data_IF_702471906492
#
_entry.id   IF_702471906492
#
_cell.length_a   1.000
_cell.length_b   1.000
_cell.length_c   1.000
_cell.angle_alpha   90.00
_cell.angle_beta   90.00
_cell.angle_gamma   90.00
#
_symmetry.space_group_name_H-M   'P 1'
#
loop_
_entity.id
_entity.type
_entity.pdbx_description
1 polymer ?
#
# COMPACT_ATOMS: atom_id res chain seq x y z
N UNK A 1 -15.10 13.03 -2.01
CA UNK A 1 -14.71 11.54 -2.77
C UNK A 1 -13.85 11.77 -3.68
N UNK A 2 -12.58 11.87 -3.22
CA UNK A 2 -11.19 11.79 -4.16
C UNK A 2 -10.37 10.48 -4.41
N UNK A 3 -10.34 9.80 -5.31
CA UNK A 3 -9.75 8.86 -6.02
C UNK A 3 -8.35 9.12 -6.05
N UNK A 4 -7.31 8.68 -5.77
CA UNK A 4 -5.78 8.76 -6.01
C UNK A 4 -5.14 6.88 -6.17
N UNK A 5 -4.69 7.37 -7.32
CA UNK A 5 -3.77 6.04 -7.95
C UNK A 5 -2.26 5.86 -7.64
N UNK A 6 -1.67 5.17 -6.76
CA UNK A 6 -0.51 4.84 -7.11
C UNK A 6 0.24 4.08 -7.56
N UNK A 7 0.58 3.60 -8.76
CA UNK A 7 1.72 2.94 -9.42
C UNK A 7 2.73 2.66 -8.70
N UNK A 8 2.92 0.87 -8.28
CA UNK A 8 3.58 0.22 -7.57
C UNK A 8 4.81 -0.28 -8.22
N UNK A 9 6.03 -0.42 -8.42
CA UNK A 9 6.85 -0.20 -9.09
C UNK A 9 7.29 -2.11 -9.46
N UNK A 10 6.44 -2.68 -8.47
CA UNK A 10 7.18 -4.40 -8.45
C UNK A 10 6.03 -4.95 -9.10
N UNK A 11 6.34 -5.99 -10.33
CA UNK A 11 5.58 -6.77 -10.75
C UNK A 11 4.88 -8.24 -10.31
N UNK A 12 5.19 -8.33 -8.84
CA UNK A 12 4.93 -9.34 -7.84
C UNK A 12 5.01 -8.85 -6.35
N UNK A 13 4.20 -9.34 -5.35
CA UNK A 13 4.33 -9.27 -4.03
C UNK A 13 5.82 -9.13 -3.71
N UNK A 14 6.38 -7.84 -3.12
CA UNK A 14 7.81 -7.79 -2.09
C UNK A 14 8.07 -8.99 -0.87
N UNK A 15 7.18 -9.12 -0.35
CA UNK A 15 6.79 -9.94 0.80
C UNK A 15 5.27 -10.44 0.65
N UNK A 16 5.31 -11.58 1.49
CA UNK A 16 4.51 -12.59 1.23
C UNK A 16 4.68 -13.34 3.03
N UNK A 17 3.69 -14.11 3.71
CA UNK A 17 3.02 -14.28 4.95
C UNK A 17 3.73 -15.55 5.39
N UNK A 18 4.26 -16.55 4.01
CA UNK A 18 4.88 -17.86 3.65
C UNK A 18 6.41 -17.54 3.82
N UNK A 19 7.20 -16.48 3.55
CA UNK A 19 8.23 -15.98 3.25
C UNK A 19 9.07 -16.08 5.02
N UNK A 20 9.71 -17.82 4.97
CA UNK A 20 10.74 -18.16 5.96
C UNK A 20 12.21 -17.36 5.60
N UNK A 21 11.80 -16.00 5.73
CA UNK A 21 13.22 -14.94 5.60
C UNK A 21 13.53 -15.01 7.17
N UNK A 22 15.09 -14.38 7.64
CA UNK A 22 15.29 -13.95 8.14
C UNK A 22 15.22 -12.88 8.61
N UNK A 23 15.29 -12.04 9.81
CA UNK A 23 14.52 -10.80 10.30
C UNK A 23 15.29 -9.40 9.13
N UNK A 24 16.55 -9.42 9.35
CA UNK A 24 17.21 -8.52 8.47
C UNK A 24 16.67 -8.28 7.01
N UNK A 25 16.36 -9.43 6.40
CA UNK A 25 16.17 -9.29 5.24
C UNK A 25 14.84 -8.66 4.93
N UNK A 26 13.78 -9.29 6.16
CA UNK A 26 12.51 -8.82 6.32
C UNK A 26 12.47 -7.09 6.64
N UNK A 27 13.32 -7.14 7.37
CA UNK A 27 13.48 -5.58 7.97
C UNK A 27 14.03 -5.01 6.47
N UNK A 28 14.84 -5.21 5.54
CA UNK A 28 15.53 -4.39 4.47
C UNK A 28 14.30 -4.22 3.64
N UNK A 29 13.04 -5.31 3.33
CA UNK A 29 12.21 -5.12 2.04
C UNK A 29 11.42 -4.41 2.49
N UNK A 30 11.22 -4.01 3.73
CA UNK A 30 9.76 -3.52 4.74
C UNK A 30 10.35 -2.13 4.48
N UNK A 31 11.37 -1.34 4.86
CA UNK A 31 11.92 -0.48 4.52
C UNK A 31 12.06 -0.18 2.93
N UNK A 32 12.33 -0.80 2.06
CA UNK A 32 12.13 -0.52 0.81
C UNK A 32 10.80 0.21 0.15
N UNK A 33 9.94 -0.86 1.31
CA UNK A 33 8.44 -0.79 0.81
C UNK A 33 8.05 0.49 1.07
N UNK A 34 8.11 1.13 2.76
CA UNK A 34 7.80 2.03 2.88
C UNK A 34 8.44 3.62 2.02
N UNK A 35 9.49 3.46 2.03
CA UNK A 35 10.86 4.84 0.84
C UNK A 35 9.61 4.57 -0.31
N UNK A 36 9.35 3.45 -0.91
CA UNK A 36 9.31 3.62 -2.13
C UNK A 36 7.79 4.40 -2.35
N UNK A 37 6.86 3.73 -0.91
CA UNK A 37 5.26 4.31 -1.00
C UNK A 37 5.33 5.75 -0.73
N UNK A 38 6.14 6.37 0.21
CA UNK A 38 6.45 7.38 0.79
C UNK A 38 6.80 8.69 -0.59
N UNK A 39 7.70 8.36 -0.86
CA UNK A 39 8.48 8.94 -2.77
C UNK A 39 6.78 8.95 -3.44
N UNK A 40 6.09 7.80 -3.52
CA UNK A 40 5.13 7.98 -4.38
C UNK A 40 3.70 9.21 -4.19
N UNK A 41 3.35 9.19 -2.71
CA UNK A 41 2.52 9.68 -2.31
C UNK A 41 3.34 11.03 -2.25
N UNK A 42 4.21 11.89 -2.41
CA UNK A 42 4.49 12.85 -2.37
C UNK A 42 4.44 13.55 -4.14
N UNK A 43 5.15 12.44 -4.90
CA UNK A 43 4.54 12.93 -6.12
C UNK A 43 3.43 12.52 -6.82
N UNK A 44 2.58 12.11 -6.21
CA UNK A 44 1.25 12.38 -6.28
C UNK A 44 -0.17 13.40 -6.06
N UNK A 45 1.19 14.46 -4.58
CA UNK A 45 0.93 15.32 -4.06
C UNK A 45 -1.07 15.12 -3.16
N UNK A 46 -0.59 13.91 -2.50
CA UNK A 46 -1.70 13.27 -1.36
C UNK A 46 -1.77 14.47 -0.66
N UNK A 47 -3.37 14.63 -0.18
CA UNK A 47 -3.94 15.37 0.96
C UNK A 47 -3.16 15.14 2.58
N UNK A 48 -2.85 16.09 2.93
CA UNK A 48 -2.14 15.01 4.31
C UNK A 48 -3.58 15.56 5.36
N UNK A 49 -3.03 15.19 6.79
CA UNK A 49 -4.08 15.12 7.90
C UNK A 49 -5.50 15.22 7.57
N UNK A 50 -5.48 13.74 6.73
CA UNK A 50 -6.82 13.46 6.48
C UNK A 50 -7.81 12.79 7.73
N UNK A 51 -9.33 12.40 7.71
CA UNK A 51 -9.95 12.24 9.20
C UNK A 51 -10.11 11.20 8.85
N UNK A 52 -10.04 10.46 7.44
CA UNK A 52 -10.24 9.19 7.53
C UNK A 52 -9.62 8.48 5.54
N UNK A 53 -9.15 7.26 5.43
CA UNK A 53 -9.22 7.44 4.04
C UNK A 53 -9.55 5.80 3.60
N UNK A 54 -9.67 4.99 2.68
CA UNK A 54 -9.36 3.75 2.15
C UNK A 54 -8.07 3.50 1.31
N UNK A 55 -7.70 2.64 2.00
CA UNK A 55 -6.53 1.87 1.12
C UNK A 55 -6.64 0.79 0.65
N UNK A 56 -6.46 0.65 -0.53
CA UNK A 56 -6.73 -0.55 -1.50
C UNK A 56 -5.84 -1.22 -2.39
N UNK A 57 -5.78 -2.43 -1.81
CA UNK A 57 -4.06 -3.31 -2.85
C UNK A 57 -4.91 -3.62 -4.05
N UNK A 58 -4.84 -3.92 -5.26
CA UNK A 58 -4.78 -4.09 -6.65
C UNK A 58 -3.45 -4.85 -7.07
N UNK A 59 -3.47 -5.76 -7.23
CA UNK A 59 -2.69 -7.01 -8.12
C UNK A 59 -3.13 -7.60 -9.41
N UNK A 60 -2.70 -7.29 -10.65
CA UNK A 60 -2.98 -8.10 -11.44
C UNK A 60 -1.40 -8.63 -11.83
N UNK A 61 -1.23 -10.31 -11.73
CA UNK A 61 -0.43 -10.76 -12.20
C UNK A 61 -0.11 -11.51 -13.28
N UNK A 62 0.93 -11.47 -13.43
CA UNK A 62 1.69 -11.83 -14.97
C UNK A 62 1.19 -13.03 -15.44
N UNK A 63 0.38 -14.13 -14.62
CA UNK A 63 -0.08 -15.77 -15.03
C UNK A 63 -1.20 -16.12 -14.57
N UNK A 64 -1.62 -17.11 -14.99
CA UNK A 64 -2.93 -17.12 -14.00
C UNK A 64 -2.83 -19.05 -12.17
N UNK A 65 -1.45 -18.56 -12.36
CA UNK A 65 -1.47 -19.69 -11.10
C UNK A 65 -2.36 -18.84 -10.05
N UNK A 66 -2.70 -19.90 -9.31
CA UNK A 66 -3.92 -19.27 -8.17
C UNK A 66 -3.01 -18.28 -7.26
N UNK A 67 -3.28 -17.11 -6.58
CA UNK A 67 -2.77 -16.22 -5.88
C UNK A 67 -3.58 -16.19 -4.43
N UNK A 68 -2.86 -15.96 -3.70
CA UNK A 68 -4.10 -16.02 -2.15
C UNK A 68 -4.06 -14.23 -1.60
N UNK A 69 -4.79 -13.84 -1.30
CA UNK A 69 -5.13 -12.40 -0.96
C UNK A 69 -4.35 -11.93 0.27
N UNK A 70 -4.56 -13.18 1.15
CA UNK A 70 -3.89 -13.11 2.62
C UNK A 70 -2.21 -12.77 2.38
N UNK A 71 -1.67 -13.02 1.17
CA UNK A 71 -0.58 -12.97 1.08
C UNK A 71 -0.01 -11.41 0.86
N UNK A 72 -0.31 -10.69 0.28
CA UNK A 72 -0.98 -9.10 -0.25
C UNK A 72 -0.84 -8.78 0.85
N UNK A 73 -1.73 -9.08 2.10
CA UNK A 73 -1.50 -8.51 3.19
C UNK A 73 0.06 -7.66 3.98
N UNK A 74 0.55 -8.81 3.76
CA UNK A 74 2.27 -8.87 4.32
C UNK A 74 3.00 -7.70 3.42
N UNK A 75 2.25 -7.64 1.87
CA UNK A 75 2.94 -6.37 1.56
C UNK A 75 2.18 -4.94 1.95
N UNK A 76 0.43 -5.14 1.60
CA UNK A 76 0.17 -4.32 1.98
C UNK A 76 0.43 -3.14 3.35
N UNK A 77 0.85 -3.94 4.33
CA UNK A 77 0.94 -3.14 5.82
C UNK A 77 1.96 -2.60 5.87
N UNK A 78 3.02 -2.66 5.40
CA UNK A 78 4.01 -1.76 5.46
C UNK A 78 3.84 -0.56 4.35
N UNK A 79 2.83 -0.63 3.81
CA UNK A 79 2.21 0.61 3.14
C UNK A 79 1.46 1.62 3.58
N UNK A 80 0.26 0.86 4.03
CA UNK A 80 -0.42 2.03 4.74
C UNK A 80 0.82 2.54 6.30
N UNK A 81 1.72 1.84 6.82
CA UNK A 81 2.47 2.22 7.74
C UNK A 81 3.40 3.56 7.24
N UNK A 82 3.37 3.54 6.00
CA UNK A 82 4.32 4.63 4.98
C UNK A 82 3.23 5.86 5.05
N UNK A 83 1.76 5.59 4.88
CA UNK A 83 1.30 6.61 4.20
C UNK A 83 0.55 7.31 5.04
N UNK A 84 0.39 6.33 6.75
CA UNK A 84 0.35 7.23 8.02
C UNK A 84 1.26 8.11 8.60
N UNK A 85 0.69 9.10 9.72
CA UNK A 85 1.71 9.73 9.88
C UNK A 85 3.33 8.93 10.61
N UNK A 86 3.02 7.86 11.07
CA UNK A 86 4.34 7.09 11.49
C UNK A 86 4.95 7.74 12.81
N UNK A 87 5.87 7.28 13.61
CA UNK A 87 6.32 7.76 14.98
C UNK A 87 7.91 8.56 14.21
N UNK A 88 8.62 9.20 15.68
CA UNK A 88 9.75 9.75 15.05
C UNK A 88 10.73 9.17 14.83
N UNK A 89 10.69 7.58 15.28
CA UNK A 89 11.86 6.64 14.77
C UNK A 89 11.63 5.80 13.28
N UNK A 90 10.02 6.02 12.45
CA UNK A 90 9.84 5.61 11.68
C UNK A 90 8.78 6.71 10.92
N UNK A 91 8.70 7.35 10.34
CA UNK A 91 8.10 8.18 10.03
C UNK A 91 7.63 8.17 9.03
N UNK A 92 6.09 8.46 8.43
CA UNK A 92 5.14 8.28 7.49
C UNK A 92 5.09 9.19 6.60
N UNK A 93 4.31 9.80 5.73
CA UNK A 93 3.75 10.50 4.58
C UNK A 93 3.28 11.40 5.64
N UNK A 94 2.07 10.71 6.18
CA UNK A 94 1.09 12.14 7.09
C UNK A 94 -0.19 12.19 6.41
N UNK A 95 -0.84 10.82 5.30
CA UNK A 95 -1.82 10.95 5.05
C UNK A 95 -3.30 11.20 5.84
N UNK A 96 -2.73 10.42 7.06
CA UNK A 96 -4.02 10.51 7.90
C UNK A 96 -3.00 10.20 9.94
N UNK A 97 -3.51 10.20 10.49
CA UNK A 97 -2.49 10.49 12.05
C UNK A 97 -2.13 9.16 12.12
N UNK A 98 -2.96 7.75 11.80
CA UNK A 98 -2.33 6.48 12.50
C UNK A 98 -3.05 5.59 11.29
N UNK A 99 -2.33 4.41 11.14
CA UNK A 99 -2.94 3.01 10.43
C UNK A 99 -4.33 2.37 10.79
N UNK A 100 -4.39 2.85 12.07
CA UNK A 100 -5.70 2.07 12.45
C UNK A 100 -7.09 2.40 11.67
N UNK A 101 -7.60 1.01 12.18
CA UNK A 101 -9.01 1.59 11.91
C UNK A 101 -9.83 2.47 11.67
N UNK A 102 -9.61 3.16 13.00
CA UNK A 102 -10.29 5.19 13.27
C UNK A 102 -9.83 5.29 12.03
N UNK A 103 -8.55 5.58 11.45
CA UNK A 103 -8.41 6.58 10.59
C UNK A 103 -7.92 5.58 8.96
N UNK A 104 -7.95 4.23 9.09
CA UNK A 104 -7.64 4.02 7.84
C UNK A 104 -8.25 2.77 7.24
N UNK A 105 -9.63 2.84 6.55
CA UNK A 105 -9.86 1.25 6.30
C UNK A 105 -8.88 0.50 5.18
N UNK A 106 -8.52 -0.94 5.17
CA UNK A 106 -7.64 -1.71 4.43
C UNK A 106 -8.99 -2.91 4.27
N UNK A 107 -9.52 -2.62 3.12
CA UNK A 107 -10.23 -3.29 2.69
C UNK A 107 -9.19 -5.25 2.04
N UNK A 108 -9.88 -6.16 2.63
CA UNK A 108 -8.95 -7.23 1.58
C UNK A 108 -8.39 -7.22 0.20
N UNK A 109 -6.83 -7.03 -0.20
CA UNK A 109 -6.70 -6.80 -1.72
C UNK A 109 -7.47 -7.52 -3.12
N UNK A 110 -7.51 -6.93 -4.15
CA UNK A 110 -8.04 -7.25 -5.09
C UNK A 110 -6.79 -7.79 -6.12
N UNK A 111 -7.40 -8.90 -6.38
CA UNK A 111 -6.69 -9.92 -7.20
C UNK A 111 -6.98 -9.99 -8.90
N UNK A 112 -6.64 -8.89 -9.66
CA UNK A 112 -7.20 -9.04 -11.16
C UNK A 112 -7.08 -10.24 -11.96
N UNK A 113 -7.30 -10.43 -13.10
CA UNK A 113 -7.23 -11.27 -13.93
C UNK A 113 -5.70 -10.87 -14.68
N UNK A 114 -4.69 -12.09 -15.35
CA UNK A 114 -3.60 -11.90 -15.54
C UNK A 114 -3.83 -10.27 -16.57
N UNK A 115 -2.12 -9.97 -16.49
CA UNK A 115 -1.84 -8.93 -17.63
C UNK A 115 -2.13 -9.81 -19.19
N UNK A 116 -2.10 -8.99 -19.69
CA UNK A 116 -2.21 -9.18 -21.13
C UNK A 116 -0.72 -9.21 -22.35
N UNK A 117 0.48 -8.70 -21.00
CA UNK A 117 1.86 -7.96 -21.23
C UNK A 117 2.90 -9.14 -20.88
N UNK A 118 2.54 -10.57 -20.09
CA UNK A 118 3.62 -11.20 -19.07
C UNK A 118 4.33 -10.78 -18.15
N UNK A 119 3.44 -9.29 -17.59
CA UNK A 119 4.77 -8.46 -16.92
C UNK A 119 3.47 -8.03 -15.75
N UNK A 120 3.77 -8.87 -14.40
CA UNK A 120 2.40 -8.43 -13.64
C UNK A 120 2.65 -6.43 -12.74
N UNK A 121 1.35 -6.11 -12.95
CA UNK A 121 1.20 -4.85 -12.33
C UNK A 121 0.56 -4.80 -10.79
N UNK A 122 0.79 -3.67 -10.32
CA UNK A 122 0.31 -3.66 -8.79
C UNK A 122 0.11 -1.95 -8.27
N UNK A 123 -0.92 -1.72 -7.53
CA UNK A 123 -1.46 0.10 -7.49
C UNK A 123 -1.75 -0.12 -5.84
N UNK A 124 -1.45 0.93 -5.92
CA UNK A 124 -2.87 1.48 -4.70
C UNK A 124 -4.07 2.26 -5.17
N UNK A 125 -4.94 1.83 -4.90
CA UNK A 125 -6.48 3.54 -4.77
C UNK A 125 -6.52 3.44 -3.53
N UNK A 126 -6.35 4.88 -3.11
CA UNK A 126 -6.59 5.93 -2.12
C UNK A 126 -7.93 6.43 -2.39
N UNK A 127 -9.04 6.11 -1.63
CA UNK A 127 -9.93 6.80 -1.13
C UNK A 127 -9.75 7.98 -0.22
N UNK A 128 -10.07 8.95 -0.52
CA UNK A 128 -10.23 10.25 0.66
C UNK A 128 -11.06 11.00 0.99
N UNK A 129 -12.12 10.81 1.89
CA UNK A 129 -13.45 11.70 2.07
C UNK A 129 -12.39 13.27 2.80
N UNK A 130 -12.79 14.06 1.12
CA UNK A 130 -12.66 15.55 1.90
C UNK A 130 -13.61 16.12 2.70
N UNK A 131 -13.30 16.42 3.82
CA UNK A 131 -14.44 16.99 4.97
C UNK A 131 -14.51 18.28 3.94
N UNK A 132 -15.74 18.31 3.91
CA UNK A 132 -16.25 20.42 3.06
C UNK A 132 -15.52 21.24 4.44
N UNK A 133 -14.41 21.66 4.37
CA UNK A 133 -13.96 23.10 5.27
C UNK A 133 -15.81 23.95 5.09
N UNK A 134 -15.41 24.25 6.86
CA UNK A 134 -17.15 25.23 7.38
C UNK A 134 -16.70 26.10 7.49
#
# INVERSE_FOLDING_TARGET
MTTYRLDLPWTKPPLSMNDRRNHFAHARIVKQIRNTVHLLAIAAHLPRDCEHVTVQLHYAPRDERRRDTDNLVATLKPMCDALAKGTTAHPGYGLVEDDTPMWMSKPEPIIHPKTGTGVGEMWLEIEVEIGVDG
#
